data_IF_954677592172
#
_entry.id   IF_954677592172
#
_cell.length_a   1.000
_cell.length_b   1.000
_cell.length_c   1.000
_cell.angle_alpha   90.00
_cell.angle_beta   90.00
_cell.angle_gamma   90.00
#
_symmetry.space_group_name_H-M   'P 1'
#
loop_
_entity.id
_entity.type
_entity.pdbx_description
1 polymer ?
#
# COMPACT_ATOMS: atom_id res chain seq x y z
N UNK A 1 -40.64 -7.95 20.15
CA UNK A 1 -40.18 -6.93 18.78
C UNK A 1 -38.88 -6.61 18.63
N UNK A 2 -39.17 -5.40 19.52
CA UNK A 2 -37.63 -4.74 20.04
C UNK A 2 -36.22 -5.51 20.53
N UNK A 3 -36.19 -6.74 20.60
CA UNK A 3 -34.99 -7.74 20.98
C UNK A 3 -34.50 -8.22 19.52
N UNK A 4 -35.75 -8.44 18.69
CA UNK A 4 -35.37 -9.31 17.22
C UNK A 4 -34.82 -7.70 16.55
N UNK A 5 -35.04 -6.82 16.43
CA UNK A 5 -34.46 -5.45 16.20
C UNK A 5 -33.26 -5.14 16.53
N UNK A 6 -32.57 -5.02 17.35
CA UNK A 6 -31.08 -4.85 18.12
C UNK A 6 -30.77 -5.98 17.71
N UNK A 7 -31.14 -7.50 17.26
CA UNK A 7 -30.34 -8.74 16.73
C UNK A 7 -29.71 -8.67 15.18
N UNK A 8 -31.07 -7.73 14.68
CA UNK A 8 -30.58 -7.56 13.40
C UNK A 8 -29.81 -6.11 12.77
N UNK A 9 -29.89 -5.01 14.04
CA UNK A 9 -28.62 -4.10 13.80
C UNK A 9 -27.46 -4.51 14.60
N UNK A 10 -27.03 -5.02 15.52
CA UNK A 10 -25.92 -5.78 15.68
C UNK A 10 -25.54 -6.98 14.59
N UNK A 11 -26.38 -7.68 13.73
CA UNK A 11 -25.85 -8.35 12.85
C UNK A 11 -25.77 -8.05 11.40
N UNK A 12 -26.28 -6.56 10.92
CA UNK A 12 -25.90 -5.34 9.71
C UNK A 12 -24.72 -5.16 10.11
N UNK A 13 -24.39 -4.84 11.63
CA UNK A 13 -22.90 -4.32 11.61
C UNK A 13 -22.08 -4.92 11.66
N UNK A 14 -22.11 -6.41 12.61
CA UNK A 14 -20.94 -7.04 12.11
C UNK A 14 -20.59 -7.66 10.96
N UNK A 15 -21.36 -7.59 9.66
CA UNK A 15 -21.65 -8.30 8.42
C UNK A 15 -20.76 -6.91 7.68
N UNK A 16 -21.63 -5.75 7.89
CA UNK A 16 -20.76 -4.35 7.19
C UNK A 16 -19.51 -3.92 7.64
N UNK A 17 -19.18 -4.18 8.90
CA UNK A 17 -17.73 -3.81 9.72
C UNK A 17 -16.85 -4.89 8.35
N UNK A 18 -17.29 -5.61 9.11
CA UNK A 18 -16.17 -7.17 8.31
C UNK A 18 -16.05 -6.83 6.40
N UNK A 19 -17.17 -6.45 5.73
CA UNK A 19 -17.11 -5.90 5.10
C UNK A 19 -16.05 -4.62 4.59
N UNK A 20 -16.41 -3.90 5.60
CA UNK A 20 -15.17 -2.56 5.17
C UNK A 20 -13.93 -2.94 5.13
N UNK A 21 -13.43 -3.53 6.68
CA UNK A 21 -12.14 -4.27 6.90
C UNK A 21 -11.59 -4.86 5.70
N UNK A 22 -12.56 -5.99 5.01
CA UNK A 22 -12.12 -7.28 3.77
C UNK A 22 -11.49 -6.13 2.42
N UNK A 23 -12.82 -4.90 2.23
CA UNK A 23 -12.46 -4.48 1.26
C UNK A 23 -11.14 -3.02 1.50
N UNK A 24 -10.80 -2.97 2.34
CA UNK A 24 -9.76 -1.82 2.71
C UNK A 24 -8.56 -2.29 2.64
N UNK A 25 -8.65 -3.67 3.04
CA UNK A 25 -7.05 -4.02 3.08
C UNK A 25 -6.73 -4.86 2.46
N UNK A 26 -5.34 -4.96 1.50
CA UNK A 26 -5.04 -6.33 0.89
C UNK A 26 -3.79 -6.34 0.94
N UNK A 27 -3.74 -8.08 0.91
CA UNK A 27 -2.61 -8.15 1.45
C UNK A 27 -1.69 -8.60 -0.15
N UNK A 28 -0.44 -8.17 -0.12
CA UNK A 28 0.23 -8.33 -1.40
C UNK A 28 2.07 -9.21 -0.96
N UNK A 29 2.27 -9.87 -2.04
CA UNK A 29 3.59 -10.43 -2.24
C UNK A 29 4.16 -9.90 -2.72
N UNK A 30 5.73 -9.35 -2.10
CA UNK A 30 6.75 -8.22 -2.69
C UNK A 30 7.48 -8.73 -2.69
N UNK A 31 8.28 -10.19 -3.85
CA UNK A 31 9.08 -10.34 -4.38
C UNK A 31 10.19 -9.35 -5.23
N UNK A 32 11.16 -9.26 -4.45
CA UNK A 32 12.70 -8.52 -4.99
C UNK A 32 13.11 -7.64 -4.11
N UNK A 33 14.77 -7.44 -4.89
CA UNK A 33 15.63 -6.85 -3.93
C UNK A 33 15.34 -5.05 -3.50
N UNK A 34 14.23 -4.52 -3.91
CA UNK A 34 14.46 -3.02 -4.19
C UNK A 34 14.25 -2.60 -2.72
N UNK A 35 14.11 -2.81 -1.50
CA UNK A 35 13.31 -2.88 -0.29
C UNK A 35 13.99 -3.10 0.51
N UNK A 36 14.99 -3.84 0.22
CA UNK A 36 16.25 -3.90 1.31
C UNK A 36 17.07 -2.92 2.16
N UNK A 37 17.29 -2.55 3.01
CA UNK A 37 16.91 -4.16 4.34
C UNK A 37 15.49 -4.08 4.57
N UNK A 38 14.41 -2.80 4.75
CA UNK A 38 13.32 -3.13 5.50
C UNK A 38 12.29 -4.26 4.78
N UNK A 39 12.51 -4.88 3.69
CA UNK A 39 11.54 -5.71 2.62
C UNK A 39 12.57 -6.80 2.23
N UNK A 40 12.24 -7.93 2.67
CA UNK A 40 13.05 -9.01 2.11
C UNK A 40 14.76 -9.26 2.61
N UNK A 41 14.65 -9.78 3.73
CA UNK A 41 16.22 -10.01 4.70
C UNK A 41 15.98 -11.78 4.78
N UNK A 42 14.96 -12.36 5.38
CA UNK A 42 14.96 -13.94 5.43
C UNK A 42 14.50 -14.81 4.16
N UNK A 43 13.43 -14.42 3.61
CA UNK A 43 12.23 -15.14 2.39
C UNK A 43 12.23 -14.41 1.42
N UNK A 44 12.14 -15.07 0.23
CA UNK A 44 12.35 -13.94 -0.68
C UNK A 44 10.81 -13.16 -0.86
N UNK A 45 9.77 -13.96 -0.04
CA UNK A 45 8.14 -13.37 0.06
C UNK A 45 7.49 -12.77 0.91
N UNK A 46 8.12 -11.37 1.24
CA UNK A 46 7.98 -11.07 2.60
C UNK A 46 6.18 -10.59 2.06
N UNK A 47 5.43 -10.93 3.08
CA UNK A 47 3.98 -10.36 2.78
C UNK A 47 3.67 -8.74 3.03
N UNK A 48 2.89 -7.88 2.58
CA UNK A 48 2.84 -6.88 2.93
C UNK A 48 1.17 -6.77 2.86
N UNK A 49 0.62 -6.19 3.92
CA UNK A 49 -0.59 -5.52 4.26
C UNK A 49 -0.89 -3.90 3.81
N UNK A 50 -1.78 -3.57 2.70
CA UNK A 50 -1.63 -2.62 2.17
C UNK A 50 -3.17 -1.99 2.46
N UNK A 51 -3.42 -0.76 2.99
CA UNK A 51 -4.46 -0.28 2.97
C UNK A 51 -4.47 1.07 2.07
N UNK A 52 -5.90 0.62 1.64
CA UNK A 52 -6.45 1.48 0.63
C UNK A 52 -7.22 2.45 1.06
N UNK A 53 -7.10 3.00 2.31
CA UNK A 53 -7.90 4.04 2.82
C UNK A 53 -6.39 5.74 2.71
N UNK A 54 -5.75 5.43 3.15
CA UNK A 54 -5.11 6.40 3.51
C UNK A 54 -4.71 6.99 1.89
N UNK A 55 -4.78 6.43 0.76
CA UNK A 55 -4.65 7.17 -0.70
C UNK A 55 -6.02 7.87 -0.99
N UNK A 56 -7.11 8.02 -0.43
CA UNK A 56 -8.50 8.75 -0.77
C UNK A 56 -8.59 9.40 0.04
N UNK A 57 -8.17 9.60 1.89
CA UNK A 57 -7.80 10.47 2.54
C UNK A 57 -6.45 11.46 2.21
N UNK A 58 -5.68 11.30 1.64
CA UNK A 58 -4.64 12.18 1.50
C UNK A 58 -3.81 12.43 2.17
N UNK A 59 -3.64 10.93 3.07
CA UNK A 59 -2.91 10.71 4.79
C UNK A 59 -1.53 10.42 4.51
N UNK A 60 -0.76 10.29 3.24
CA UNK A 60 0.32 10.03 2.68
C UNK A 60 1.53 10.92 3.45
N UNK A 61 2.48 10.47 3.96
CA UNK A 61 3.41 11.28 4.09
C UNK A 61 4.88 10.50 4.04
N UNK A 62 5.84 11.51 3.58
CA UNK A 62 7.33 11.50 3.23
C UNK A 62 7.91 9.94 4.19
N UNK A 63 8.46 8.90 3.42
CA UNK A 63 8.71 7.94 3.95
C UNK A 63 7.73 6.38 4.35
N UNK A 64 6.47 7.45 3.97
CA UNK A 64 5.99 5.52 3.82
C UNK A 64 6.09 4.82 2.61
N UNK A 65 5.55 3.65 2.97
CA UNK A 65 6.16 2.55 1.56
C UNK A 65 4.23 3.00 1.02
N UNK A 66 4.34 2.61 -0.38
CA UNK A 66 3.41 2.36 -1.03
C UNK A 66 3.53 1.89 -1.86
N UNK A 67 2.48 0.97 -2.54
CA UNK A 67 2.39 0.02 -3.72
C UNK A 67 1.74 0.82 -4.68
N UNK A 68 2.67 0.62 -6.06
CA UNK A 68 2.06 1.62 -7.23
C UNK A 68 2.35 0.30 -8.34
N UNK A 69 1.25 0.82 -9.36
CA UNK A 69 1.47 0.16 -10.48
C UNK A 69 2.77 0.58 -11.47
N UNK A 70 3.16 0.10 -12.01
CA UNK A 70 4.26 0.24 -12.99
C UNK A 70 3.95 1.19 -14.25
N UNK A 71 5.05 1.94 -14.57
CA UNK A 71 4.67 2.56 -15.97
C UNK A 71 4.82 1.34 -17.34
N UNK A 72 5.51 0.52 -16.96
CA UNK A 72 6.02 0.02 -18.24
C UNK A 72 4.97 -0.90 -18.67
N UNK A 73 4.29 -1.75 -16.66
CA UNK A 73 3.61 -2.76 -17.14
C UNK A 73 2.65 -2.39 -15.88
N UNK A 74 1.18 -2.13 -16.41
CA UNK A 74 -0.11 -2.16 -15.35
C UNK A 74 -0.32 -2.86 -14.49
N UNK A 75 0.06 -4.90 -15.56
CA UNK A 75 -0.12 -5.59 -14.25
C UNK A 75 0.95 -5.71 -13.52
N UNK A 76 1.71 -5.13 -13.48
CA UNK A 76 3.02 -5.27 -12.27
C UNK A 76 2.59 -4.39 -11.41
N UNK A 77 2.46 -4.55 -10.35
CA UNK A 77 2.66 -4.09 -8.91
C UNK A 77 4.15 -4.17 -7.87
N UNK A 78 4.66 -2.80 -7.84
CA UNK A 78 5.80 -2.40 -7.59
C UNK A 78 5.70 -1.36 -6.10
N UNK A 79 6.50 -2.26 -5.29
CA UNK A 79 6.67 -1.61 -3.59
C UNK A 79 7.30 -0.87 -3.53
N UNK A 80 7.20 0.76 -3.19
CA UNK A 80 8.49 1.83 -3.11
C UNK A 80 8.04 2.55 -1.86
N UNK A 81 9.27 3.56 -1.38
CA UNK A 81 8.97 4.48 -0.61
C UNK A 81 8.57 5.80 -0.84
N UNK A 82 7.69 6.32 -0.09
CA UNK A 82 7.83 8.04 -0.78
C UNK A 82 8.43 9.12 -0.51
N UNK A 83 9.68 9.12 -1.34
CA UNK A 83 10.44 10.46 -1.28
C UNK A 83 10.46 11.78 -1.00
N UNK A 84 9.17 12.16 -1.66
CA UNK A 84 8.58 13.23 -1.79
C UNK A 84 7.17 13.69 -2.16
N UNK A 85 6.38 14.32 -1.59
CA UNK A 85 5.14 14.84 -1.74
C UNK A 85 4.73 15.70 -2.87
N UNK A 86 3.36 16.22 -3.35
CA UNK A 86 3.43 16.94 -3.43
C UNK A 86 3.84 18.83 -3.57
N UNK A 87 4.41 19.61 -3.81
CA UNK A 87 5.05 20.80 -3.65
C UNK A 87 6.18 20.41 -2.65
N UNK A 88 6.79 19.47 -3.08
CA UNK A 88 8.35 19.57 -2.68
C UNK A 88 9.02 19.61 -4.28
N UNK A 89 10.01 20.11 -3.56
CA UNK A 89 11.45 20.22 -4.83
C UNK A 89 11.84 18.82 -4.79
N UNK A 90 12.00 17.92 -5.26
CA UNK A 90 13.07 16.78 -5.59
C UNK A 90 14.18 17.20 -6.45
N UNK A 91 15.33 17.14 -5.96
CA UNK A 91 16.60 17.22 -6.50
C UNK A 91 17.30 16.18 -6.62
N UNK A 92 16.96 15.87 -8.11
CA UNK A 92 17.91 14.36 -8.89
C UNK A 92 19.01 14.18 -7.61
N UNK A 93 19.46 13.53 -6.51
CA UNK A 93 20.75 13.15 -6.54
C UNK A 93 21.96 12.66 -7.93
N UNK A 94 23.02 13.40 -7.68
CA UNK A 94 24.08 13.24 -8.40
C UNK A 94 23.85 11.87 -9.79
N UNK A 95 24.01 10.21 -8.52
CA UNK A 95 24.21 9.42 -8.38
C UNK A 95 23.34 8.77 -9.06
N UNK A 96 22.27 9.44 -10.10
CA UNK A 96 20.93 8.82 -10.84
C UNK A 96 21.24 8.90 -12.40
N UNK A 97 22.58 9.35 -12.54
CA UNK A 97 22.85 9.36 -14.44
C UNK A 97 23.58 8.16 -14.87
N UNK A 98 23.90 7.54 -14.20
CA UNK A 98 24.73 5.82 -14.98
C UNK A 98 23.83 4.89 -15.25
N UNK A 99 22.18 5.10 -15.87
CA UNK A 99 21.70 3.85 -15.81
C UNK A 99 20.43 4.47 -17.31
N UNK A 100 20.39 5.49 -17.76
CA UNK A 100 19.49 6.03 -19.22
C UNK A 100 20.48 5.58 -20.35
N UNK A 101 21.08 4.64 -20.59
CA UNK A 101 21.93 4.18 -21.71
C UNK A 101 22.40 3.01 -21.63
N UNK A 102 21.52 2.53 -22.20
CA UNK A 102 21.99 1.39 -23.03
C UNK A 102 20.48 0.40 -23.91
#
# INVERSE_FOLDING_TARGET
MLFKVLTNRAFTGTVAGLFLVSNLFCPYTCNGNSMQPTLNNITNNDLVIVEKISKHLNLLKKGDVVVAKSHDDPEMLICKRIAALEGDRVRHPKWFKSTLVK
#
